data_IF_169870099634
#
_entry.id   IF_169870099634
#
_cell.length_a   1.000
_cell.length_b   1.000
_cell.length_c   1.000
_cell.angle_alpha   90.00
_cell.angle_beta   90.00
_cell.angle_gamma   90.00
#
_symmetry.space_group_name_H-M   'P 1'
#
loop_
_entity.id
_entity.type
_entity.pdbx_description
1 polymer ?
#
# COMPACT_ATOMS: atom_id res chain seq x y z
N UNK A 1 -35.78 23.06 3.89
CA UNK A 1 -34.55 23.71 4.33
C UNK A 1 -33.22 23.04 4.77
N UNK A 2 -32.49 22.72 3.56
CA UNK A 2 -31.30 22.10 3.10
C UNK A 2 -30.60 22.96 3.95
N UNK A 3 -29.42 21.96 4.66
CA UNK A 3 -28.25 22.33 4.82
C UNK A 3 -27.04 22.30 3.79
N UNK A 4 -26.84 23.09 2.87
CA UNK A 4 -25.77 22.50 1.92
C UNK A 4 -24.33 22.86 2.83
N UNK A 5 -23.53 21.46 2.90
CA UNK A 5 -22.39 21.90 3.48
C UNK A 5 -21.45 21.81 2.11
N UNK A 6 -21.44 23.82 2.44
CA UNK A 6 -20.08 23.64 1.52
C UNK A 6 -18.62 22.45 2.36
N UNK A 7 -18.60 21.66 1.51
CA UNK A 7 -17.16 21.15 0.99
C UNK A 7 -16.09 22.25 0.40
N UNK A 8 -15.27 22.91 1.58
CA UNK A 8 -14.32 23.47 0.76
C UNK A 8 -13.35 22.76 -0.15
N UNK A 9 -13.42 22.88 -1.43
CA UNK A 9 -12.39 21.94 -1.99
C UNK A 9 -10.71 22.12 -1.53
N UNK A 10 -10.03 21.35 -1.40
CA UNK A 10 -9.04 22.15 -1.02
C UNK A 10 -8.47 22.34 -1.84
N UNK A 11 -7.52 23.35 -2.07
CA UNK A 11 -7.10 23.82 -3.18
C UNK A 11 -5.81 23.15 -3.63
N UNK A 12 -5.75 22.14 -3.26
CA UNK A 12 -4.60 21.04 -3.96
C UNK A 12 -5.28 19.64 -3.89
N UNK A 13 -5.27 19.22 -4.55
CA UNK A 13 -5.83 17.51 -5.43
C UNK A 13 -4.94 16.79 -4.54
N UNK A 14 -5.37 16.27 -3.88
CA UNK A 14 -4.60 14.80 -3.16
C UNK A 14 -3.42 15.27 -2.91
N UNK A 15 -3.19 16.05 -1.28
CA UNK A 15 -1.77 15.97 -1.43
C UNK A 15 -0.70 14.68 -0.64
N UNK A 16 -1.55 13.30 -1.00
CA UNK A 16 -0.59 12.53 -0.92
C UNK A 16 0.03 12.21 -2.09
N UNK A 17 -0.34 12.32 -3.20
CA UNK A 17 0.70 12.51 -4.83
C UNK A 17 1.51 13.40 -4.58
N UNK A 18 1.97 14.45 -3.77
CA UNK A 18 2.88 14.88 -3.39
C UNK A 18 3.81 14.09 -2.51
N UNK A 19 3.16 13.71 -1.49
CA UNK A 19 4.09 13.32 -0.36
C UNK A 19 4.76 12.00 -1.16
N UNK A 20 3.81 11.30 -1.93
CA UNK A 20 4.48 10.15 -2.39
C UNK A 20 5.33 10.37 -3.45
N UNK A 21 5.05 11.33 -4.30
CA UNK A 21 6.03 12.05 -5.28
C UNK A 21 7.54 12.12 -4.56
N UNK A 22 7.68 13.12 -3.47
CA UNK A 22 8.61 12.97 -2.66
C UNK A 22 9.57 11.88 -1.85
N UNK A 23 8.57 10.83 -1.54
CA UNK A 23 9.01 9.47 -1.26
C UNK A 23 9.68 9.17 -2.37
N UNK A 24 9.33 9.60 -3.90
CA UNK A 24 10.08 8.69 -4.53
C UNK A 24 11.19 9.35 -5.17
N UNK A 25 11.70 10.26 -4.70
CA UNK A 25 12.29 11.33 -4.89
C UNK A 25 12.06 12.37 -5.85
N UNK A 26 10.90 13.12 -6.29
CA UNK A 26 10.30 13.85 -7.18
C UNK A 26 11.04 14.92 -6.92
N UNK A 27 12.01 15.63 -8.02
CA UNK A 27 12.24 17.25 -7.57
C UNK A 27 11.49 17.92 -7.43
N UNK A 28 11.77 19.10 -6.38
CA UNK A 28 10.46 20.05 -6.69
C UNK A 28 10.10 20.53 -8.08
N UNK A 29 11.04 20.40 -8.77
CA UNK A 29 10.06 21.06 -9.97
C UNK A 29 9.60 20.23 -10.73
N UNK A 30 9.53 18.97 -11.11
CA UNK A 30 9.16 18.23 -11.18
C UNK A 30 7.41 17.95 -10.80
N UNK A 31 7.48 18.05 -8.93
CA UNK A 31 6.42 18.49 -8.22
C UNK A 31 5.36 19.64 -8.87
N UNK A 32 5.49 20.49 -9.15
CA UNK A 32 5.36 21.66 -9.44
C UNK A 32 5.01 21.91 -11.25
N UNK A 33 5.62 21.07 -12.00
CA UNK A 33 5.39 20.51 -13.13
C UNK A 33 3.16 19.89 -13.02
N UNK A 34 3.67 18.84 -11.96
CA UNK A 34 2.59 18.05 -11.42
C UNK A 34 1.21 18.86 -11.14
N UNK A 35 1.76 20.08 -10.22
CA UNK A 35 0.39 20.76 -9.46
C UNK A 35 0.12 21.55 -11.06
N UNK A 36 0.68 21.85 -11.62
CA UNK A 36 0.24 22.88 -12.58
C UNK A 36 -0.49 22.06 -13.84
N UNK A 37 0.15 20.63 -14.17
CA UNK A 37 -0.90 19.84 -14.52
C UNK A 37 -2.29 19.70 -14.06
N UNK A 38 -2.49 19.73 -13.13
CA UNK A 38 -3.59 19.43 -11.72
C UNK A 38 -4.18 21.14 -11.51
N UNK A 39 -4.11 21.72 -12.38
CA UNK A 39 -5.01 23.15 -12.11
C UNK A 39 -4.18 23.92 -11.33
N UNK A 40 -3.63 23.54 -10.39
CA UNK A 40 -2.88 24.23 -9.57
C UNK A 40 -1.98 25.53 -9.81
N UNK A 41 -2.46 26.52 -9.45
CA UNK A 41 -1.50 28.03 -10.07
C UNK A 41 -0.75 27.92 -8.04
N UNK A 42 0.47 27.46 -8.28
CA UNK A 42 1.71 27.51 -7.31
C UNK A 42 2.97 28.17 -7.76
N UNK A 43 3.52 28.80 -7.38
CA UNK A 43 5.42 29.46 -7.97
C UNK A 43 5.97 28.70 -7.37
N UNK A 44 7.49 28.03 -8.39
CA UNK A 44 8.35 27.11 -7.88
C UNK A 44 8.59 27.25 -6.73
N UNK A 45 8.69 28.97 -6.50
CA UNK A 45 9.75 29.06 -5.41
C UNK A 45 9.04 28.66 -3.65
N UNK A 46 7.58 28.23 -3.94
CA UNK A 46 6.95 28.36 -2.81
C UNK A 46 6.91 26.39 -2.57
N UNK A 47 7.13 26.07 -4.14
CA UNK A 47 7.39 24.58 -3.97
C UNK A 47 8.58 23.58 -3.33
N UNK A 48 9.78 24.56 -3.79
CA UNK A 48 10.80 24.76 -3.20
C UNK A 48 10.98 24.91 -1.99
N UNK A 49 10.05 25.54 -1.32
CA UNK A 49 10.18 25.86 0.32
C UNK A 49 9.74 24.42 0.92
N UNK A 50 8.56 23.99 0.14
CA UNK A 50 7.76 23.03 0.44
C UNK A 50 8.36 21.96 0.78
N UNK A 51 9.13 21.39 -0.54
CA UNK A 51 10.14 20.55 -0.34
C UNK A 51 11.55 20.31 0.35
N UNK A 52 11.35 21.70 0.67
CA UNK A 52 12.50 21.60 1.99
C UNK A 52 11.78 21.37 3.34
N UNK A 53 10.83 22.00 3.93
CA UNK A 53 10.27 21.77 4.95
C UNK A 53 9.82 20.33 5.54
N UNK A 54 9.39 19.34 3.90
CA UNK A 54 9.34 18.21 4.28
C UNK A 54 10.19 17.42 4.62
N UNK A 55 11.77 17.56 4.03
CA UNK A 55 12.97 16.85 4.57
C UNK A 55 13.66 17.06 5.74
N UNK A 56 13.52 18.14 5.88
CA UNK A 56 13.77 19.07 7.18
C UNK A 56 12.90 18.26 8.43
N UNK A 57 11.51 18.04 8.72
CA UNK A 57 10.64 17.38 9.04
C UNK A 57 11.05 16.33 9.59
N UNK A 58 11.12 15.64 8.38
CA UNK A 58 11.71 14.00 8.15
C UNK A 58 12.89 13.94 7.77
N UNK A 59 13.95 14.30 8.46
CA UNK A 59 15.14 13.84 7.94
C UNK A 59 15.92 12.52 8.64
N UNK A 60 14.62 11.66 8.96
CA UNK A 60 15.26 10.41 9.31
C UNK A 60 14.94 9.65 8.08
N UNK A 61 13.83 9.78 7.24
CA UNK A 61 13.74 9.45 5.98
C UNK A 61 14.79 9.62 5.07
N UNK A 62 15.13 10.65 5.31
CA UNK A 62 16.39 11.36 4.31
C UNK A 62 18.14 10.39 4.64
N UNK A 63 17.96 10.49 6.08
CA UNK A 63 19.43 9.53 6.60
C UNK A 63 19.08 7.50 5.77
N UNK A 64 17.68 7.22 6.09
CA UNK A 64 17.09 6.30 5.82
C UNK A 64 17.63 5.96 4.45
N UNK A 65 16.95 6.90 3.31
CA UNK A 65 17.38 7.04 1.93
C UNK A 65 19.06 6.84 1.51
N UNK A 66 19.68 7.66 1.78
CA UNK A 66 21.23 7.41 1.86
C UNK A 66 21.44 6.36 1.96
N UNK A 67 21.11 5.25 3.44
CA UNK A 67 21.90 4.39 4.46
C UNK A 67 21.40 3.41 2.88
N UNK A 68 20.47 3.07 2.83
CA UNK A 68 19.94 2.17 2.28
C UNK A 68 19.92 1.88 0.09
N UNK A 69 20.57 2.91 -0.32
CA UNK A 69 20.94 3.52 -1.74
C UNK A 69 22.17 2.97 -1.15
N UNK A 70 23.30 3.54 -0.49
CA UNK A 70 24.60 3.50 -0.54
C UNK A 70 25.21 2.12 0.00
N UNK A 71 24.35 1.23 0.48
CA UNK A 71 24.70 -0.45 1.31
C UNK A 71 24.20 -1.05 -0.03
N UNK A 72 22.70 -1.07 -0.83
CA UNK A 72 22.70 -1.27 -1.74
C UNK A 72 23.53 -1.79 -2.95
N UNK A 73 24.33 -0.52 -3.27
CA UNK A 73 25.16 -0.26 -4.14
C UNK A 73 26.19 -0.94 -3.83
N UNK A 74 27.05 -0.90 -2.41
CA UNK A 74 27.88 -1.21 -2.30
C UNK A 74 27.97 -3.07 -2.13
N UNK A 75 27.08 -3.39 -1.76
CA UNK A 75 26.35 -5.16 -1.43
C UNK A 75 25.87 -5.52 -2.86
N UNK A 76 25.50 -4.92 -3.70
CA UNK A 76 25.21 -4.95 -5.13
C UNK A 76 23.93 -6.16 -5.05
N UNK A 77 23.20 -6.15 -3.65
CA UNK A 77 22.01 -6.50 -3.13
C UNK A 77 21.46 -5.69 -2.23
N UNK A 78 19.63 -5.93 -2.51
CA UNK A 78 18.77 -5.54 -1.29
C UNK A 78 17.94 -7.07 -0.71
N UNK A 79 17.83 -6.90 0.82
CA UNK A 79 17.05 -7.89 1.57
C UNK A 79 15.91 -7.25 1.66
N UNK A 80 15.09 -8.78 2.14
CA UNK A 80 13.82 -8.37 3.02
C UNK A 80 14.28 -8.57 4.12
N UNK A 81 12.64 -8.35 4.87
CA UNK A 81 13.07 -9.08 6.31
C UNK A 81 13.71 -10.05 6.69
N UNK A 82 13.00 -11.10 5.99
CA UNK A 82 12.98 -12.72 6.28
C UNK A 82 14.04 -13.02 5.52
N UNK A 83 14.65 -12.26 5.12
CA UNK A 83 16.24 -12.39 4.53
C UNK A 83 16.15 -12.90 2.92
N UNK A 84 15.43 -12.81 1.79
CA UNK A 84 15.06 -12.78 0.66
C UNK A 84 16.02 -11.69 -0.12
N UNK A 85 16.60 -11.90 -0.99
CA UNK A 85 18.06 -11.68 -1.70
C UNK A 85 17.57 -11.06 -3.13
N UNK A 86 17.12 -9.76 -3.40
CA UNK A 86 17.27 -9.46 -4.68
C UNK A 86 18.58 -8.94 -5.44
N UNK A 87 18.91 -9.53 -6.07
CA UNK A 87 20.50 -8.98 -6.79
C UNK A 87 20.13 -7.39 -7.35
N UNK A 88 21.32 -6.49 -7.82
CA UNK A 88 21.23 -4.97 -8.39
C UNK A 88 21.84 -5.59 -9.46
N UNK A 89 21.31 -4.98 -10.73
CA UNK A 89 22.18 -5.33 -11.66
C UNK A 89 22.52 -3.60 -11.68
N UNK A 90 23.92 -3.11 -12.33
CA UNK A 90 24.28 -1.85 -12.44
C UNK A 90 23.92 -0.71 -13.08
N UNK A 91 23.28 -0.98 -13.86
CA UNK A 91 21.87 0.24 -14.27
C UNK A 91 20.42 0.39 -13.88
N UNK A 92 20.42 -0.20 -12.47
CA UNK A 92 19.54 0.16 -11.08
C UNK A 92 19.34 1.47 -10.92
N UNK A 93 18.30 2.50 -10.98
CA UNK A 93 18.07 4.01 -10.47
C UNK A 93 17.80 3.88 -8.50
N UNK A 94 18.56 4.60 -8.52
CA UNK A 94 18.39 5.07 -6.57
C UNK A 94 16.70 4.95 -6.60
N UNK A 95 15.96 5.37 -7.49
CA UNK A 95 14.32 5.27 -6.84
C UNK A 95 13.70 3.64 -6.68
N UNK A 96 14.44 2.75 -7.52
CA UNK A 96 13.88 1.57 -7.92
C UNK A 96 14.49 0.91 -6.03
N UNK A 97 15.97 1.53 -5.93
CA UNK A 97 16.85 0.55 -4.79
C UNK A 97 15.94 0.94 -3.44
N UNK A 98 14.77 2.45 -3.43
CA UNK A 98 14.53 2.74 -2.23
C UNK A 98 13.00 2.14 -2.54
N UNK A 99 12.41 1.89 -3.37
CA UNK A 99 11.01 1.10 -3.71
C UNK A 99 11.32 -0.31 -3.27
N UNK A 100 12.29 -0.90 -3.90
CA UNK A 100 12.48 -2.61 -3.87
C UNK A 100 12.38 -2.88 -2.09
N UNK A 101 12.70 -2.46 -1.19
CA UNK A 101 13.02 -3.00 0.00
C UNK A 101 11.37 -3.10 0.84
N UNK A 102 10.86 -1.89 0.46
CA UNK A 102 9.24 -1.69 0.54
C UNK A 102 8.69 -2.36 -0.12
N UNK A 103 8.54 -3.03 -1.14
CA UNK A 103 7.26 -3.78 -2.41
C UNK A 103 7.78 -4.88 -1.83
N UNK A 104 9.13 -5.68 -1.47
CA UNK A 104 9.39 -6.96 -1.40
C UNK A 104 8.69 -7.37 0.02
N UNK A 105 9.43 -6.48 0.94
CA UNK A 105 8.68 -6.28 2.67
C UNK A 105 7.07 -6.65 2.17
N UNK A 106 6.35 -5.90 1.22
CA UNK A 106 5.01 -6.35 1.50
C UNK A 106 4.35 -7.36 0.31
N UNK A 107 5.08 -7.92 -0.46
CA UNK A 107 4.74 -8.75 -0.92
C UNK A 107 5.04 -10.27 -0.09
N UNK A 108 6.11 -9.94 0.73
CA UNK A 108 6.24 -11.02 1.39
C UNK A 108 5.41 -11.31 2.54
N UNK A 109 4.72 -10.22 3.51
CA UNK A 109 3.86 -10.46 3.98
C UNK A 109 2.72 -10.73 3.37
N UNK A 110 2.58 -10.37 2.40
CA UNK A 110 0.84 -11.13 1.82
C UNK A 110 1.00 -12.45 1.73
N UNK A 111 2.06 -13.24 0.64
CA UNK A 111 2.43 -14.02 0.81
C UNK A 111 2.15 -14.58 2.35
N UNK A 112 2.53 -14.56 2.90
CA UNK A 112 2.68 -15.42 3.85
C UNK A 112 0.70 -15.35 4.77
N UNK A 113 0.44 -13.86 4.73
CA UNK A 113 -0.89 -13.93 4.25
C UNK A 113 -2.05 -14.67 3.76
N UNK A 114 -1.68 -14.98 2.64
CA UNK A 114 -1.84 -16.64 1.57
C UNK A 114 -1.60 -17.56 2.65
N UNK A 115 -0.96 -18.02 2.76
CA UNK A 115 -0.62 -19.20 3.46
C UNK A 115 -1.49 -19.19 4.83
N UNK A 116 -1.34 -18.31 5.46
CA UNK A 116 -2.21 -18.48 6.94
C UNK A 116 -3.82 -18.68 6.85
N UNK A 117 -4.21 -17.75 5.92
CA UNK A 117 -5.60 -17.97 5.25
C UNK A 117 -6.06 -19.09 5.03
N UNK A 118 -5.17 -19.63 3.93
CA UNK A 118 -5.42 -20.83 3.15
C UNK A 118 -5.15 -21.98 4.54
N UNK A 119 -4.06 -22.14 5.40
CA UNK A 119 -4.51 -23.23 6.49
C UNK A 119 -5.61 -22.62 7.57
N UNK A 120 -6.19 -21.56 7.84
CA UNK A 120 -7.53 -21.10 8.21
C UNK A 120 -8.13 -21.49 7.74
N UNK A 121 -8.79 -21.39 6.50
CA UNK A 121 -9.87 -21.75 5.77
C UNK A 121 -9.92 -23.92 5.60
N UNK A 122 -9.11 -24.44 6.15
CA UNK A 122 -8.85 -25.66 5.85
C UNK A 122 -10.54 -26.00 6.65
N UNK A 123 -11.31 -27.00 6.08
CA UNK A 123 -12.36 -27.58 6.60
C UNK A 123 -13.81 -26.36 6.77
N UNK A 124 -13.27 -25.49 6.36
CA UNK A 124 -14.57 -24.30 5.82
C UNK A 124 -14.73 -24.17 4.97
N UNK A 125 -15.96 -24.07 4.80
CA UNK A 125 -16.55 -23.55 3.28
C UNK A 125 -16.61 -22.40 2.39
N UNK A 126 -14.88 -22.16 2.83
CA UNK A 126 -14.71 -21.03 1.98
C UNK A 126 -13.56 -21.10 1.45
N UNK A 127 -13.09 -20.35 0.11
CA UNK A 127 -11.94 -20.69 -1.07
C UNK A 127 -11.43 -19.23 -1.21
N UNK A 128 -10.36 -19.31 -1.17
CA UNK A 128 -9.20 -18.05 -2.25
C UNK A 128 -9.79 -18.24 -3.73
N UNK A 129 -10.48 -17.02 -4.10
CA UNK A 129 -11.27 -17.09 -5.71
C UNK A 129 -9.93 -16.29 -6.35
N UNK A 130 -9.45 -15.62 -5.69
CA UNK A 130 -8.49 -14.49 -6.94
C UNK A 130 -7.83 -13.47 -6.00
N UNK A 131 -6.35 -13.39 -6.27
CA UNK A 131 -5.53 -11.93 -5.65
C UNK A 131 -5.39 -11.11 -6.52
N UNK A 132 -5.44 -9.68 -6.22
CA UNK A 132 -5.00 -8.97 -6.95
C UNK A 132 -4.16 -7.84 -6.51
N UNK A 133 -2.49 -7.31 -6.51
CA UNK A 133 -2.20 -6.36 -6.15
C UNK A 133 -1.67 -6.88 -4.46
N UNK A 134 -2.11 -6.26 -3.47
CA UNK A 134 -2.48 -6.58 -1.94
C UNK A 134 -3.86 -6.58 -1.63
N UNK A 135 -5.02 -7.32 -2.64
CA UNK A 135 -6.14 -7.71 -2.03
C UNK A 135 -6.33 -9.35 -2.21
N UNK A 136 -6.92 -9.84 -1.52
CA UNK A 136 -7.15 -11.05 -1.62
C UNK A 136 -9.07 -11.24 -1.70
N UNK A 137 -9.75 -12.01 -2.55
CA UNK A 137 -11.02 -12.36 -2.86
C UNK A 137 -11.07 -13.48 -2.04
N UNK A 138 -12.11 -14.00 -1.46
CA UNK A 138 -12.34 -14.96 -0.59
C UNK A 138 -14.07 -14.89 -1.03
N UNK A 139 -14.62 -16.23 -1.37
CA UNK A 139 -15.54 -16.59 -1.85
C UNK A 139 -16.41 -18.07 -0.76
N UNK A 140 -17.47 -17.19 0.07
CA UNK A 140 -17.81 -17.97 1.69
C UNK A 140 -19.48 -18.37 1.55
N UNK A 141 -19.91 -18.83 2.20
CA UNK A 141 -20.98 -19.13 2.30
C UNK A 141 -21.81 -17.84 3.57
N UNK A 142 -22.85 -17.24 3.18
CA UNK A 142 -23.12 -16.13 3.70
C UNK A 142 -23.34 -16.86 5.63
N UNK A 143 -23.66 -17.93 5.84
CA UNK A 143 -23.98 -18.97 7.34
C UNK A 143 -22.66 -18.63 7.93
N UNK A 144 -21.13 -18.47 7.28
CA UNK A 144 -20.07 -18.44 7.97
C UNK A 144 -19.21 -17.05 7.96
N UNK A 145 -19.64 -16.14 7.67
CA UNK A 145 -19.34 -15.08 7.10
C UNK A 145 -18.59 -14.41 8.22
N UNK A 146 -18.69 -14.01 9.46
CA UNK A 146 -18.03 -13.72 10.61
C UNK A 146 -16.90 -14.59 10.75
N UNK A 147 -16.87 -15.85 10.90
CA UNK A 147 -15.58 -16.81 11.14
C UNK A 147 -14.79 -16.52 10.08
N UNK A 148 -15.21 -16.44 8.57
CA UNK A 148 -14.21 -16.22 7.77
C UNK A 148 -13.48 -14.97 7.90
N UNK A 149 -14.43 -14.20 8.41
CA UNK A 149 -13.91 -12.80 8.23
C UNK A 149 -12.76 -12.54 9.25
N UNK A 150 -13.00 -13.33 10.03
CA UNK A 150 -12.29 -13.48 11.45
C UNK A 150 -10.63 -14.18 11.25
N UNK A 151 -10.92 -15.09 10.61
CA UNK A 151 -9.96 -15.98 9.58
C UNK A 151 -9.04 -14.92 9.27
N UNK A 152 -9.82 -15.04 8.15
CA UNK A 152 -8.74 -13.50 7.24
C UNK A 152 -8.31 -12.57 8.00
N UNK A 153 -8.81 -11.88 8.70
CA UNK A 153 -8.32 -10.51 9.49
C UNK A 153 -7.20 -10.58 10.87
N UNK A 154 -7.50 -12.30 11.25
CA UNK A 154 -5.69 -12.65 12.22
C UNK A 154 -5.08 -12.89 11.24
N UNK A 155 -5.49 -13.17 9.86
CA UNK A 155 -3.82 -13.74 9.17
C UNK A 155 -3.33 -13.00 8.78
N UNK A 156 -3.54 -11.50 8.01
CA UNK A 156 -3.54 -10.99 7.47
C UNK A 156 -2.78 -9.57 8.48
N UNK A 157 -3.05 -9.37 9.71
CA UNK A 157 -2.89 -8.84 10.50
C UNK A 157 -1.59 -9.63 11.51
N UNK A 158 -1.46 -10.95 11.73
CA UNK A 158 -0.42 -11.17 11.68
C UNK A 158 0.89 -11.58 11.17
N UNK A 159 0.46 -11.77 9.75
CA UNK A 159 1.50 -12.21 8.37
C UNK A 159 2.41 -10.58 8.78
N UNK A 160 1.76 -9.16 8.58
CA UNK A 160 2.48 -8.36 7.65
C UNK A 160 2.85 -7.17 9.69
N UNK A 161 2.80 -7.58 10.66
CA UNK A 161 2.76 -7.73 11.98
C UNK A 161 4.16 -8.48 12.02
N UNK A 162 4.38 -9.72 11.26
CA UNK A 162 5.93 -10.63 11.47
C UNK A 162 6.55 -9.77 10.68
N UNK A 163 6.15 -8.80 9.47
CA UNK A 163 7.46 -8.37 8.74
C UNK A 163 7.56 -6.85 9.20
N UNK A 164 6.31 -5.84 9.78
CA UNK A 164 7.19 -5.04 10.53
C UNK A 164 6.20 -4.72 11.57
N UNK A 165 6.99 -5.36 12.75
CA UNK A 165 5.93 -5.34 14.05
C UNK A 165 5.76 -3.94 14.81
N UNK A 166 6.97 -2.77 14.01
CA UNK A 166 6.92 -1.73 14.93
C UNK A 166 5.77 -0.48 14.33
N UNK A 167 4.90 -1.36 12.94
CA UNK A 167 3.54 -0.42 12.60
C UNK A 167 2.45 -1.27 12.58
N UNK A 168 1.41 -0.93 13.39
CA UNK A 168 0.33 -2.03 13.81
C UNK A 168 -0.47 -1.80 12.03
N UNK A 169 -0.73 -2.94 11.87
CA UNK A 169 -1.62 -3.41 10.70
C UNK A 169 -3.24 -3.89 10.79
N UNK A 170 -4.33 -3.04 10.34
CA UNK A 170 -5.18 -3.42 10.57
C UNK A 170 -6.08 -3.73 9.12
N UNK A 171 -6.69 -4.96 8.52
CA UNK A 171 -7.25 -5.33 7.60
C UNK A 171 -8.36 -4.80 7.62
N UNK A 172 -8.44 -4.50 6.17
CA UNK A 172 -10.05 -3.54 5.98
C UNK A 172 -10.55 -4.72 5.03
N UNK A 173 -11.78 -5.14 5.56
CA UNK A 173 -13.13 -6.20 4.98
C UNK A 173 -13.37 -5.49 4.39
N UNK A 174 -14.00 -6.00 2.96
CA UNK A 174 -15.58 -5.74 2.62
C UNK A 174 -15.80 -6.83 2.13
N UNK A 175 -17.67 -7.20 2.54
CA UNK A 175 -18.45 -7.74 1.88
C UNK A 175 -19.56 -7.35 0.52
N UNK A 176 -19.52 -8.61 -0.45
CA UNK A 176 -20.33 -8.08 -1.46
C UNK A 176 -20.73 -9.41 -2.31
N UNK A 177 -21.85 -8.89 -2.43
CA UNK A 177 -22.49 -10.60 -3.01
C UNK A 177 -21.52 -10.70 -4.59
N UNK A 178 -21.23 -10.04 -5.08
CA UNK A 178 -20.14 -10.33 -6.43
C UNK A 178 -18.98 -9.56 -6.62
N UNK A 179 -17.98 -9.83 -6.68
CA UNK A 179 -16.41 -9.10 -6.88
C UNK A 179 -16.78 -7.97 -8.89
N UNK A 180 -16.47 -6.93 -8.10
CA UNK A 180 -16.47 -5.93 -8.92
C UNK A 180 -17.02 -4.49 -9.04
N UNK A 181 -16.88 -3.86 -9.79
CA UNK A 181 -17.63 -2.08 -9.39
C UNK A 181 -18.79 -2.03 -9.49
N UNK A 182 -19.36 -2.86 -9.90
CA UNK A 182 -21.42 -2.91 -9.88
C UNK A 182 -21.58 -4.24 -9.00
N UNK A 183 -21.65 -3.35 -7.79
CA UNK A 183 -23.13 -4.62 -7.39
C UNK A 183 -24.43 -4.92 -7.66
N UNK A 184 -24.29 -5.08 -8.78
CA UNK A 184 -25.55 -5.33 -8.98
C UNK A 184 -26.02 -6.54 -9.93
N UNK A 185 -24.59 -7.58 -9.73
CA UNK A 185 -25.46 -9.22 -9.75
C UNK A 185 -25.99 -9.54 -8.81
N UNK A 186 -26.91 -10.40 -8.56
CA UNK A 186 -27.17 -11.33 -7.51
C UNK A 186 -26.42 -12.43 -7.60
N UNK A 187 -25.69 -12.94 -7.02
CA UNK A 187 -25.14 -13.93 -6.38
C UNK A 187 -25.85 -15.13 -6.13
N UNK A 188 -27.04 -16.08 -5.51
CA UNK A 188 -27.46 -16.59 -4.86
C UNK A 188 -26.55 -17.27 -3.73
N UNK A 189 -26.78 -17.20 -2.77
CA UNK A 189 -26.39 -17.62 -1.58
C UNK A 189 -24.96 -17.48 -1.24
N UNK A 190 -23.65 -16.89 -1.65
CA UNK A 190 -22.64 -17.01 -1.84
C UNK A 190 -21.87 -14.99 -1.44
N UNK A 191 -21.37 -14.87 -0.59
CA UNK A 191 -20.36 -13.72 -0.46
C UNK A 191 -18.90 -13.48 -1.04
N UNK A 192 -18.71 -12.75 -1.37
CA UNK A 192 -17.06 -12.04 -1.45
C UNK A 192 -16.91 -11.11 -0.32
N UNK A 193 -15.59 -11.73 0.26
CA UNK A 193 -14.75 -11.00 1.11
C UNK A 193 -13.40 -10.61 -0.25
N UNK A 194 -13.44 -9.04 -0.13
CA UNK A 194 -12.28 -8.22 -0.52
C UNK A 194 -11.66 -7.76 0.96
N UNK A 195 -10.61 -8.10 0.80
CA UNK A 195 -9.39 -7.46 2.09
C UNK A 195 -8.74 -6.85 1.35
#
# INVERSE_FOLDING_TARGET
MGKHHNVLASPFPNPGLIVLGLNNRRSAYSNHQELTKLGCSVELAWVKRLVAGYFSKLAGIFKWRQTIVGRAKSEKQVRTRIGRVIKIADDVTDNSLLNWPVQANGADGFKLALCLISRGLEGVDARIVHTQHDEIIIEARDAIEDQVREIVKKSMEAALGRMIPEVPFVAEIRVAEAWGWDNKNETQGRRILEV
#
